data_IF_772418401338
#
_entry.id   IF_772418401338
#
_cell.length_a   1.000
_cell.length_b   1.000
_cell.length_c   1.000
_cell.angle_alpha   90.00
_cell.angle_beta   90.00
_cell.angle_gamma   90.00
#
_symmetry.space_group_name_H-M   'P 1'
#
loop_
_entity.id
_entity.type
_entity.pdbx_description
1 polymer ?
#
# COMPACT_ATOMS: atom_id res chain seq x y z
N UNK A 1 -14.54 -15.56 10.70
CA UNK A 1 -12.91 -15.34 11.12
C UNK A 1 -12.93 -13.80 9.78
N UNK A 2 -11.76 -13.31 10.57
CA UNK A 2 -11.36 -12.39 9.52
C UNK A 2 -10.04 -12.70 8.77
N UNK A 3 -10.28 -12.63 7.63
CA UNK A 3 -9.20 -13.26 6.44
C UNK A 3 -8.82 -11.65 5.51
N UNK A 4 -7.63 -11.52 5.90
CA UNK A 4 -6.99 -11.11 4.80
C UNK A 4 -6.65 -11.66 3.83
N UNK A 5 -6.99 -11.40 2.32
CA UNK A 5 -6.22 -12.04 0.84
C UNK A 5 -5.53 -10.67 0.26
N UNK A 6 -4.17 -11.09 -0.06
CA UNK A 6 -3.56 -9.85 -0.47
C UNK A 6 -2.93 -10.79 -2.13
N UNK A 7 -3.59 -10.35 -3.06
CA UNK A 7 -3.47 -10.68 -4.51
C UNK A 7 -2.18 -9.58 -5.29
N UNK A 8 -1.21 -10.33 -5.76
CA UNK A 8 -0.37 -9.69 -6.03
C UNK A 8 -0.05 -10.20 -7.74
N UNK A 9 -0.33 -8.92 -8.32
CA UNK A 9 -0.11 -9.13 -10.02
C UNK A 9 1.16 -7.71 -10.47
N UNK A 10 1.71 -7.84 -11.42
CA UNK A 10 2.40 -6.65 -12.09
C UNK A 10 1.78 -5.84 -13.63
N UNK A 11 1.89 -4.76 -13.12
CA UNK A 11 1.95 -4.19 -14.70
C UNK A 11 2.56 -3.36 -14.44
N UNK A 12 3.41 -3.70 -16.01
CA UNK A 12 4.47 -3.24 -16.38
C UNK A 12 5.68 -3.15 -15.42
N UNK A 13 6.28 -1.88 -14.77
CA UNK A 13 7.58 -2.00 -14.00
C UNK A 13 6.54 -1.58 -12.68
N UNK A 14 5.51 -1.67 -12.55
CA UNK A 14 4.79 -1.59 -10.99
C UNK A 14 4.40 -2.97 -10.17
N UNK A 15 4.42 -2.63 -9.01
CA UNK A 15 3.96 -4.39 -8.08
C UNK A 15 2.33 -3.21 -7.59
N UNK A 16 1.69 -4.41 -8.25
CA UNK A 16 0.19 -4.04 -7.22
C UNK A 16 -0.10 -4.72 -6.29
N UNK A 17 -0.15 -4.70 -5.39
CA UNK A 17 -1.26 -5.26 -3.99
C UNK A 17 -2.80 -5.09 -3.95
N UNK A 18 -3.24 -6.01 -4.20
CA UNK A 18 -5.16 -6.13 -3.86
C UNK A 18 -5.31 -6.49 -2.52
N UNK A 19 -5.73 -5.40 -1.66
CA UNK A 19 -5.95 -6.08 -0.20
C UNK A 19 -7.22 -6.61 -0.16
N UNK A 20 -7.53 -7.30 -0.06
CA UNK A 20 -9.11 -7.73 0.38
C UNK A 20 -9.82 -8.67 1.50
N UNK A 21 -10.65 -8.00 2.27
CA UNK A 21 -10.85 -8.12 3.54
C UNK A 21 -10.79 -7.13 4.55
N UNK A 22 -10.53 -7.54 5.95
CA UNK A 22 -9.88 -7.19 6.78
C UNK A 22 -8.10 -6.97 7.53
N UNK A 23 -7.48 -6.11 7.48
CA UNK A 23 -6.15 -5.58 7.95
C UNK A 23 -6.29 -4.97 9.08
N UNK A 24 -5.80 -6.09 10.06
CA UNK A 24 -5.82 -5.99 11.37
C UNK A 24 -4.36 -6.58 12.19
N UNK A 25 -4.23 -6.10 13.57
CA UNK A 25 -3.09 -6.96 14.32
C UNK A 25 -3.05 -8.36 14.04
N UNK A 26 -3.76 -9.24 13.29
CA UNK A 26 -3.70 -10.40 13.28
C UNK A 26 -3.41 -10.71 11.57
N UNK A 27 -3.75 -10.40 10.67
CA UNK A 27 -3.04 -9.84 9.45
C UNK A 27 -2.37 -9.28 9.18
N UNK A 28 -2.02 -8.04 9.81
CA UNK A 28 -0.67 -7.16 9.25
C UNK A 28 0.46 -7.90 9.15
N UNK A 29 0.71 -9.46 10.13
CA UNK A 29 2.35 -9.80 9.55
C UNK A 29 1.85 -10.51 8.47
N UNK A 30 1.07 -10.46 7.57
CA UNK A 30 0.63 -11.11 6.15
C UNK A 30 1.39 -9.80 5.18
N UNK A 31 0.63 -8.62 5.14
CA UNK A 31 1.22 -7.78 4.80
C UNK A 31 2.74 -7.45 4.82
N UNK A 32 3.13 -7.38 5.69
CA UNK A 32 4.40 -7.34 5.89
C UNK A 32 5.19 -8.49 5.51
N UNK A 33 5.04 -9.90 5.24
CA UNK A 33 5.84 -10.46 4.88
C UNK A 33 5.89 -10.11 3.32
N UNK A 34 4.42 -10.00 2.62
CA UNK A 34 4.41 -9.32 0.97
C UNK A 34 5.57 -8.27 1.10
N UNK A 35 5.49 -6.76 1.50
CA UNK A 35 6.05 -5.75 1.32
C UNK A 35 7.67 -6.41 1.38
N UNK A 36 8.00 -6.95 2.73
CA UNK A 36 9.48 -7.44 3.31
C UNK A 36 10.19 -8.33 1.73
N UNK A 37 9.19 -9.25 0.94
CA UNK A 37 9.57 -10.25 0.03
C UNK A 37 9.70 -8.99 -1.61
N UNK A 38 8.82 -8.10 -1.55
CA UNK A 38 8.83 -7.42 -2.65
C UNK A 38 10.17 -6.31 -2.78
N UNK A 39 10.47 -5.90 -1.41
CA UNK A 39 11.48 -5.38 -1.04
C UNK A 39 12.97 -6.07 -1.51
N UNK A 40 13.21 -7.41 -1.14
CA UNK A 40 14.09 -8.29 -1.42
C UNK A 40 14.41 -8.48 -2.58
N UNK A 41 13.39 -8.24 -3.51
CA UNK A 41 13.50 -9.16 -4.99
C UNK A 41 13.48 -7.60 -5.98
N UNK A 42 14.26 -6.30 -5.03
CA UNK A 42 14.55 -5.21 -5.84
C UNK A 42 13.27 -4.97 -6.68
N UNK A 43 11.83 -4.81 -5.78
CA UNK A 43 10.46 -4.43 -6.03
C UNK A 43 10.39 -2.85 -5.37
N UNK A 44 10.70 -1.56 -5.93
CA UNK A 44 10.81 -0.90 -5.30
C UNK A 44 9.23 -0.08 -5.94
N UNK A 45 8.68 -0.07 -6.75
CA UNK A 45 7.44 1.20 -7.46
C UNK A 45 6.01 -0.02 -6.72
N UNK A 46 5.70 0.23 -5.82
CA UNK A 46 4.18 -0.57 -4.98
C UNK A 46 3.29 0.12 -5.08
N UNK A 47 2.06 -0.16 -5.65
CA UNK A 47 0.84 0.48 -5.58
C UNK A 47 -0.16 -0.60 -4.60
N UNK A 48 -0.61 0.03 -4.02
CA UNK A 48 -1.90 -0.97 -2.96
C UNK A 48 -2.90 -0.71 -3.16
N UNK A 49 -3.81 -1.00 -3.83
CA UNK A 49 -5.61 -1.01 -4.23
C UNK A 49 -6.26 -1.56 -2.77
N UNK A 50 -7.03 -0.52 -2.35
CA UNK A 50 -7.86 -1.06 -1.30
C UNK A 50 -9.24 -0.80 -1.53
N UNK A 51 -9.37 -1.12 -2.86
CA UNK A 51 -11.04 -1.30 -3.70
C UNK A 51 -12.01 -2.46 -2.43
N UNK A 52 -11.32 -3.78 -2.25
CA UNK A 52 -11.97 -4.40 -1.64
C UNK A 52 -11.75 -4.56 0.25
N UNK A 53 -10.71 -3.59 0.31
CA UNK A 53 -10.41 -3.51 1.42
C UNK A 53 -11.68 -3.09 2.73
N UNK A 54 -12.15 -3.99 3.62
CA UNK A 54 -13.39 -3.45 3.97
C UNK A 54 -13.17 -2.71 5.29
N UNK A 55 -11.73 -2.72 5.84
CA UNK A 55 -11.34 -2.63 7.44
C UNK A 55 -9.86 -2.31 7.63
N UNK A 56 -9.47 -1.60 8.53
CA UNK A 56 -8.15 -1.30 8.21
C UNK A 56 -8.04 -0.78 10.17
N UNK A 57 -6.92 -1.53 10.85
CA UNK A 57 -6.65 -1.08 12.35
C UNK A 57 -5.52 -0.43 12.27
N UNK A 58 -5.23 0.62 13.40
CA UNK A 58 -3.78 0.95 14.02
C UNK A 58 -2.54 -0.42 14.00
N UNK A 59 -2.99 -1.41 13.82
CA UNK A 59 -1.52 -2.43 13.86
C UNK A 59 -1.19 -2.78 11.98
N UNK A 60 -1.93 -2.43 11.31
CA UNK A 60 -2.09 -2.51 9.49
C UNK A 60 -1.33 -0.91 9.27
N UNK A 61 -1.64 -0.09 9.48
CA UNK A 61 -1.14 1.60 9.62
C UNK A 61 0.35 1.49 10.36
N UNK A 62 0.93 0.34 11.43
CA UNK A 62 2.31 0.36 11.60
C UNK A 62 3.12 -0.25 10.52
N UNK A 63 2.31 -1.46 9.92
CA UNK A 63 3.61 -1.67 8.80
C UNK A 63 3.61 -1.13 7.79
N UNK A 64 2.41 -0.29 7.53
CA UNK A 64 2.78 0.78 6.12
C UNK A 64 3.69 2.09 6.53
N UNK A 65 3.73 2.47 7.44
CA UNK A 65 4.67 3.39 8.50
C UNK A 65 5.95 2.82 8.63
N UNK A 66 6.13 1.34 8.99
CA UNK A 66 7.55 1.03 9.25
C UNK A 66 8.33 0.36 8.03
N UNK A 67 7.45 0.28 7.25
CA UNK A 67 8.16 0.07 5.73
C UNK A 67 8.03 0.89 4.62
N UNK A 68 7.89 2.03 4.58
CA UNK A 68 7.29 3.17 3.44
C UNK A 68 9.01 3.55 3.68
N UNK A 69 9.74 3.98 4.77
CA UNK A 69 11.27 5.00 4.51
C UNK A 69 12.32 3.38 4.03
N UNK A 70 12.06 1.94 4.60
CA UNK A 70 12.56 1.39 3.25
C UNK A 70 12.44 0.85 1.84
N UNK A 71 11.04 0.94 1.39
CA UNK A 71 10.94 0.85 0.15
C UNK A 71 11.49 2.55 -0.14
N UNK A 72 11.46 3.46 -0.02
CA UNK A 72 12.05 4.97 -0.50
C UNK A 72 14.14 4.61 -0.25
N UNK A 73 14.48 4.08 0.52
CA UNK A 73 15.78 3.42 1.02
C UNK A 73 16.40 2.78 -0.58
N UNK A 74 15.62 2.09 -1.02
CA UNK A 74 15.80 1.43 -2.35
C UNK A 74 15.56 2.53 -3.41
N UNK A 75 14.95 3.40 -3.17
CA UNK A 75 14.89 4.00 -4.26
C UNK A 75 13.69 4.04 -5.20
N UNK A 76 12.14 3.33 -4.55
CA UNK A 76 10.92 3.39 -5.00
C UNK A 76 10.06 4.43 -3.92
N UNK A 77 9.06 4.00 -4.15
CA UNK A 77 7.54 4.23 -3.01
C UNK A 77 6.16 3.30 -3.18
N UNK A 78 5.32 3.82 -2.15
CA UNK A 78 4.23 3.12 -2.02
C UNK A 78 3.34 3.84 -2.26
N UNK A 79 2.22 3.57 -3.38
CA UNK A 79 0.96 4.34 -3.35
C UNK A 79 -0.31 3.68 -3.67
N UNK A 80 -1.34 4.63 -2.74
CA UNK A 80 -2.34 3.50 -2.13
C UNK A 80 -3.58 4.27 -2.95
N UNK A 81 -3.92 3.02 -3.73
CA UNK A 81 -5.33 3.42 -4.52
C UNK A 81 -6.51 2.94 -4.26
N UNK A 82 -8.00 3.72 -4.52
CA UNK A 82 -9.39 2.55 -4.61
C UNK A 82 -9.32 2.94 -2.98
N UNK A 83 -9.09 3.29 -2.36
CA UNK A 83 -9.44 3.67 -0.76
C UNK A 83 -10.30 4.16 -0.47
N UNK A 84 -11.45 3.18 -0.11
CA UNK A 84 -13.11 3.49 0.48
C UNK A 84 -12.93 4.79 1.65
N UNK A 85 -13.85 5.36 1.51
CA UNK A 85 -14.49 6.53 2.95
C UNK A 85 -13.68 6.14 4.20
N UNK A 86 -13.95 4.45 4.61
CA UNK A 86 -13.67 4.32 5.89
C UNK A 86 -12.35 3.95 6.71
N UNK A 87 -11.80 3.23 5.10
CA UNK A 87 -10.43 2.85 5.76
C UNK A 87 -9.86 4.66 5.42
N UNK A 88 -10.13 4.83 4.17
CA UNK A 88 -9.22 6.92 4.40
C UNK A 88 -9.46 7.87 5.44
N UNK A 89 -10.75 7.50 6.65
CA UNK A 89 -11.19 8.50 7.34
C UNK A 89 -9.76 7.92 8.32
N UNK A 90 -9.54 6.19 8.80
CA UNK A 90 -8.39 6.10 9.87
C UNK A 90 -7.35 6.39 9.37
N UNK A 91 -7.05 6.44 7.91
CA UNK A 91 -5.41 6.83 7.64
C UNK A 91 -5.36 8.79 7.78
N UNK A 92 -6.30 9.38 7.62
CA UNK A 92 -6.18 10.43 7.86
C UNK A 92 -6.37 11.14 9.15
N UNK A 93 -7.08 10.33 9.94
CA UNK A 93 -7.31 10.81 11.99
C UNK A 93 -5.86 10.50 12.05
N UNK A 94 -4.22 9.65 11.30
CA UNK A 94 -3.50 9.31 11.82
C UNK A 94 -2.13 10.21 10.85
N UNK A 95 -2.71 11.23 10.05
CA UNK A 95 -1.66 12.33 8.56
C UNK A 95 -1.43 10.95 8.18
N UNK A 96 -1.10 10.13 7.86
CA UNK A 96 -1.08 9.44 6.38
C UNK A 96 -1.36 9.95 5.38
N UNK A 97 -2.36 10.71 4.52
CA UNK A 97 -2.29 11.46 3.79
C UNK A 97 -1.25 12.34 2.93
N UNK A 98 -0.31 13.01 4.50
CA UNK A 98 0.79 13.51 4.04
C UNK A 98 2.27 12.74 4.01
N UNK A 99 2.05 11.67 4.35
CA UNK A 99 3.02 10.87 4.42
C UNK A 99 3.30 9.69 2.83
N UNK A 100 2.04 9.58 2.26
CA UNK A 100 1.23 8.85 0.53
C UNK A 100 1.03 9.61 0.04
N UNK A 101 1.04 9.06 -0.98
CA UNK A 101 0.05 9.72 -2.26
C UNK A 101 -0.93 8.02 -2.09
N UNK A 102 -2.34 8.74 -1.66
CA UNK A 102 -3.66 8.44 -1.94
C UNK A 102 -4.62 9.20 -3.08
N UNK A 103 -4.42 7.88 -4.25
CA UNK A 103 -5.63 8.55 -5.25
C UNK A 103 -6.90 7.58 -5.22
N UNK A 104 -7.59 8.17 -6.36
CA UNK A 104 -8.77 7.18 -6.37
C UNK A 104 -8.90 6.03 -6.93
N UNK A 105 -8.19 6.07 -8.01
CA UNK A 105 -7.85 5.05 -9.40
C UNK A 105 -6.52 4.61 -9.49
N UNK A 106 -5.90 3.05 -9.73
CA UNK A 106 -4.74 2.35 -9.38
C UNK A 106 -4.02 3.19 -11.00
N UNK A 107 -4.71 3.84 -12.01
CA UNK A 107 -4.13 4.18 -12.91
C UNK A 107 -3.78 6.05 -12.41
N UNK A 108 -4.09 6.57 -11.53
CA UNK A 108 -3.36 7.98 -11.36
C UNK A 108 -1.87 7.23 -10.56
N UNK A 109 -2.14 6.34 -9.94
CA UNK A 109 -0.96 6.04 -8.96
C UNK A 109 0.26 5.78 -10.06
N UNK A 110 -0.09 4.89 -11.33
CA UNK A 110 1.08 4.88 -12.09
C UNK A 110 1.04 6.12 -12.48
N UNK A 111 0.48 6.95 -13.01
CA UNK A 111 0.89 8.28 -13.84
C UNK A 111 1.89 8.97 -12.44
N UNK A 112 1.62 8.79 -11.19
CA UNK A 112 1.99 9.90 -10.22
C UNK A 112 3.40 9.11 -10.32
N UNK A 113 4.22 8.32 -10.43
CA UNK A 113 4.96 7.41 -10.23
C UNK A 113 5.75 7.90 -11.72
N UNK A 114 5.11 7.54 -13.02
CA UNK A 114 5.80 8.02 -13.59
C UNK A 114 6.35 9.78 -13.80
N UNK A 115 5.34 10.32 -13.29
CA UNK A 115 5.78 12.07 -13.18
C UNK A 115 6.80 12.07 -12.37
N UNK A 116 7.25 11.33 -11.21
CA UNK A 116 8.38 11.49 -10.19
C UNK A 116 9.56 11.17 -11.02
N UNK A 117 9.46 9.94 -11.64
CA UNK A 117 10.67 9.66 -12.69
C UNK A 117 11.09 10.32 -13.94
N UNK A 118 10.66 11.77 -13.90
CA UNK A 118 10.78 12.62 -15.25
C UNK A 118 11.14 13.94 -14.60
N UNK A 119 11.35 13.98 -13.19
CA UNK A 119 12.15 15.13 -13.00
C UNK A 119 13.34 14.56 -12.31
#
# INVERSE_FOLDING_TARGET
MKNLNINHRQVGNYDVLELIGELDAHTASQLEKVLKRLINQEKHNIIVNCEDLEYIASAGLGVFMAYIEDVRSVGGDIKLSNMNPKVYNVFDLLGFPTLYDIVPEEEEAIQKFESDESE
#
